data_IF_635141985121
#
_entry.id   IF_635141985121
#
_cell.length_a   1.000
_cell.length_b   1.000
_cell.length_c   1.000
_cell.angle_alpha   90.00
_cell.angle_beta   90.00
_cell.angle_gamma   90.00
#
_symmetry.space_group_name_H-M   'P 1'
#
loop_
_entity.id
_entity.type
_entity.pdbx_description
1 polymer ?
#
# COMPACT_ATOMS: atom_id res chain seq x y z
N UNK A 1 11.03 8.98 21.73
CA UNK A 1 10.81 7.81 20.67
C UNK A 1 9.30 7.60 21.07
N UNK A 2 8.60 7.46 19.86
CA UNK A 2 7.30 7.60 19.82
C UNK A 2 7.23 5.98 20.01
N UNK A 3 5.96 5.85 20.78
CA UNK A 3 5.44 4.27 21.35
C UNK A 3 4.76 3.63 20.52
N UNK A 4 3.79 4.87 19.78
CA UNK A 4 2.48 3.73 19.17
C UNK A 4 2.62 4.52 17.72
N UNK A 5 2.27 3.99 16.67
CA UNK A 5 1.94 4.61 15.49
C UNK A 5 0.47 4.19 14.76
N UNK A 6 -0.12 5.16 14.08
CA UNK A 6 -1.23 5.42 13.69
C UNK A 6 -1.12 4.68 12.42
N UNK A 7 -2.12 3.33 11.76
CA UNK A 7 -1.83 3.04 10.63
C UNK A 7 -2.80 3.74 9.68
N UNK A 8 -2.94 3.34 8.34
CA UNK A 8 -3.81 3.95 7.16
C UNK A 8 -5.25 3.31 7.36
N UNK A 9 -6.00 2.91 8.33
CA UNK A 9 -6.99 2.29 9.15
C UNK A 9 -7.51 2.94 10.29
N UNK A 10 -6.80 4.10 10.43
CA UNK A 10 -6.85 4.80 11.87
C UNK A 10 -6.67 3.77 12.92
N UNK A 11 -6.52 2.82 12.83
CA UNK A 11 -5.71 1.91 13.64
C UNK A 11 -4.57 2.59 14.59
N UNK A 12 -4.26 2.71 16.29
CA UNK A 12 -3.37 2.79 16.80
C UNK A 12 -2.61 1.50 17.44
N UNK A 13 -1.46 1.40 16.87
CA UNK A 13 -0.53 0.50 17.36
C UNK A 13 0.55 0.59 18.09
N UNK A 14 1.11 -0.32 18.63
CA UNK A 14 2.31 -0.44 19.27
C UNK A 14 3.52 -0.35 18.19
N UNK A 15 4.44 0.65 18.63
CA UNK A 15 5.39 0.91 17.45
C UNK A 15 6.82 -0.58 17.21
N UNK A 16 7.53 -0.45 16.56
CA UNK A 16 8.14 -1.68 16.39
C UNK A 16 9.24 -1.18 15.45
N UNK A 17 10.63 -0.83 15.80
CA UNK A 17 11.36 -0.63 15.08
C UNK A 17 11.91 -1.89 14.18
N UNK A 18 11.61 -3.27 14.34
CA UNK A 18 11.68 -4.31 13.80
C UNK A 18 11.22 -4.12 12.28
N UNK A 19 10.01 -3.73 12.07
CA UNK A 19 8.76 -3.65 11.14
C UNK A 19 9.49 -2.81 10.00
N UNK A 20 10.56 -1.35 10.59
CA UNK A 20 11.10 -1.05 9.66
C UNK A 20 12.23 -1.70 8.84
N UNK A 21 12.84 -2.73 9.73
CA UNK A 21 14.03 -3.47 9.43
C UNK A 21 13.67 -4.45 8.24
N UNK A 22 12.91 -5.20 8.78
CA UNK A 22 12.01 -6.18 8.27
C UNK A 22 11.74 -5.50 6.56
N UNK A 23 10.95 -4.39 6.63
CA UNK A 23 10.73 -3.63 4.83
C UNK A 23 11.88 -3.38 4.51
N UNK A 24 13.00 -2.98 5.34
CA UNK A 24 14.53 -2.52 4.14
C UNK A 24 15.22 -3.75 3.90
N UNK A 25 14.77 -4.81 4.19
CA UNK A 25 15.36 -5.96 4.38
C UNK A 25 14.21 -6.69 3.03
N UNK A 26 13.22 -6.65 2.90
CA UNK A 26 12.58 -7.05 1.47
C UNK A 26 13.15 -6.61 0.30
N UNK A 27 13.47 -5.07 0.36
CA UNK A 27 13.86 -4.14 -0.71
C UNK A 27 15.56 -4.76 -0.55
N UNK A 28 16.20 -5.09 -0.02
CA UNK A 28 17.67 -5.69 -0.05
C UNK A 28 17.45 -6.90 -0.63
N UNK A 29 16.70 -7.53 -0.53
CA UNK A 29 16.51 -9.44 -1.02
C UNK A 29 16.51 -9.20 -2.84
N UNK A 30 15.51 -8.15 -2.77
CA UNK A 30 14.91 -7.71 -3.87
C UNK A 30 16.10 -7.32 -5.09
N UNK A 31 17.32 -6.93 -4.85
CA UNK A 31 18.07 -5.62 -5.38
C UNK A 31 20.19 -6.48 -4.82
N UNK A 32 20.12 -7.03 -3.76
CA UNK A 32 21.25 -7.57 -3.04
C UNK A 32 22.79 -6.40 -2.87
N UNK A 33 22.33 -5.15 -2.50
CA UNK A 33 23.02 -4.67 -2.34
C UNK A 33 23.61 -4.32 -0.76
N UNK A 34 22.92 -4.87 -0.13
CA UNK A 34 23.65 -4.61 1.58
C UNK A 34 22.86 -5.45 2.23
N UNK A 35 23.37 -6.28 3.49
CA UNK A 35 22.93 -7.01 3.78
C UNK A 35 22.58 -6.76 5.17
N UNK A 36 21.70 -7.51 6.66
CA UNK A 36 20.74 -7.59 7.22
C UNK A 36 21.93 -6.24 8.57
N UNK A 37 22.91 -6.31 8.62
CA UNK A 37 23.98 -5.38 9.55
C UNK A 37 23.67 -4.31 8.82
N UNK A 38 23.90 -3.38 7.94
CA UNK A 38 23.47 -2.55 7.11
C UNK A 38 21.67 -2.04 7.15
N UNK A 39 21.01 -2.75 7.14
CA UNK A 39 19.52 -2.81 7.55
C UNK A 39 18.95 -1.74 8.84
N UNK A 40 19.59 -2.60 10.15
CA UNK A 40 20.08 -2.46 11.50
C UNK A 40 20.55 -1.16 11.13
N UNK A 41 21.33 -0.21 10.35
CA UNK A 41 22.35 0.60 10.96
C UNK A 41 21.15 1.77 10.00
N UNK A 42 20.73 1.47 8.81
CA UNK A 42 19.64 2.22 8.26
C UNK A 42 18.44 2.50 8.63
N UNK A 43 17.90 1.36 10.22
CA UNK A 43 16.93 1.63 10.68
C UNK A 43 16.75 2.96 11.76
N UNK A 44 18.06 2.62 12.44
CA UNK A 44 18.59 3.55 13.35
C UNK A 44 18.72 4.85 13.02
N UNK A 45 19.10 5.15 11.64
CA UNK A 45 19.74 6.32 10.88
C UNK A 45 17.94 6.79 10.75
N UNK A 46 16.82 6.32 10.24
CA UNK A 46 15.51 6.52 9.83
C UNK A 46 14.78 6.39 11.05
N UNK A 47 15.31 6.23 12.62
CA UNK A 47 14.48 6.43 13.64
C UNK A 47 15.25 7.78 14.33
N UNK A 48 16.84 8.19 14.23
CA UNK A 48 17.15 9.55 14.04
C UNK A 48 16.53 10.91 13.43
N UNK A 49 16.58 10.52 12.15
CA UNK A 49 15.63 11.53 11.65
C UNK A 49 14.03 11.47 12.08
N UNK A 50 13.69 10.78 12.33
CA UNK A 50 12.13 10.85 12.68
C UNK A 50 12.03 11.30 14.28
N UNK A 51 12.65 11.82 15.24
CA UNK A 51 13.30 12.03 16.20
C UNK A 51 13.38 13.38 15.66
N UNK A 52 14.64 14.25 14.67
CA UNK A 52 14.55 14.90 14.04
C UNK A 52 13.95 16.31 13.61
N UNK A 53 12.67 15.41 12.74
CA UNK A 53 11.59 16.23 12.11
C UNK A 53 10.30 16.39 13.21
N UNK A 54 10.89 16.02 14.35
CA UNK A 54 9.79 16.06 15.62
C UNK A 54 8.44 16.00 15.52
N UNK A 55 8.42 14.71 14.95
CA UNK A 55 7.12 13.45 14.77
C UNK A 55 6.25 13.85 15.95
N UNK A 56 5.03 14.13 16.05
CA UNK A 56 4.00 14.54 17.54
C UNK A 56 4.15 12.72 17.81
N UNK A 57 3.79 12.58 18.96
CA UNK A 57 3.71 11.66 19.97
C UNK A 57 2.80 10.23 19.45
N UNK A 58 2.23 10.08 18.40
CA UNK A 58 1.54 9.12 17.30
C UNK A 58 2.11 9.44 15.75
N UNK A 59 3.01 8.93 15.41
CA UNK A 59 3.03 9.77 13.63
C UNK A 59 2.24 8.87 13.47
N UNK A 60 2.04 8.94 11.77
CA UNK A 60 1.03 8.45 10.70
C UNK A 60 2.58 7.69 10.20
N UNK A 61 1.44 6.29 9.32
CA UNK A 61 2.48 5.09 8.94
C UNK A 61 3.64 5.72 7.75
N UNK A 62 2.05 6.64 6.92
CA UNK A 62 3.56 6.96 5.87
C UNK A 62 4.77 8.07 6.15
N UNK A 63 4.25 9.24 7.48
CA UNK A 63 5.36 9.75 7.23
C UNK A 63 6.40 9.04 8.05
N UNK A 64 6.84 7.81 8.39
CA UNK A 64 7.75 7.27 8.62
C UNK A 64 8.11 6.40 7.25
N UNK A 65 7.19 5.80 6.47
CA UNK A 65 7.74 5.43 4.67
C UNK A 65 8.70 6.65 4.31
N UNK A 66 7.88 8.23 3.91
CA UNK A 66 8.89 8.61 3.50
C UNK A 66 10.30 9.23 4.17
N UNK A 67 10.30 9.19 5.36
CA UNK A 67 11.72 9.29 5.91
C UNK A 67 12.26 8.11 5.71
N UNK A 68 12.05 6.57 5.50
CA UNK A 68 12.45 5.41 4.94
C UNK A 68 13.35 5.35 3.64
N UNK A 69 12.14 6.53 2.71
CA UNK A 69 12.54 6.56 1.33
C UNK A 69 13.91 7.49 1.11
N UNK A 70 13.16 8.76 2.06
CA UNK A 70 14.54 9.99 2.02
C UNK A 70 16.03 9.37 2.58
N UNK A 71 15.87 8.24 3.66
CA UNK A 71 17.07 7.77 3.93
C UNK A 71 18.11 6.75 3.04
N UNK A 72 16.95 5.95 2.41
CA UNK A 72 17.81 5.16 1.50
C UNK A 72 18.15 6.00 -0.21
N UNK A 73 17.16 6.98 -0.23
CA UNK A 73 17.55 7.72 -1.60
C UNK A 73 19.33 8.41 -1.19
N UNK A 74 19.33 9.15 -0.08
CA UNK A 74 20.77 9.24 0.69
C UNK A 74 21.55 8.68 1.16
N UNK A 75 21.80 7.07 0.56
CA UNK A 75 22.44 6.17 0.51
C UNK A 75 23.12 5.65 -0.50
N UNK A 76 24.09 5.12 -0.79
CA UNK A 76 24.63 4.36 -2.04
C UNK A 76 23.48 3.41 -2.49
N UNK A 77 22.27 3.24 -1.86
CA UNK A 77 21.60 1.89 -1.88
C UNK A 77 20.24 2.09 -2.90
N UNK A 78 20.69 2.28 -4.30
CA UNK A 78 20.05 3.41 -5.02
C UNK A 78 18.70 2.09 -5.17
N UNK A 79 19.37 1.22 -5.86
CA UNK A 79 18.44 -0.12 -6.15
C UNK A 79 17.69 -0.54 -5.39
N UNK A 80 17.86 0.07 -3.74
CA UNK A 80 17.03 -0.60 -3.06
C UNK A 80 16.22 0.46 -3.06
N UNK A 81 16.28 1.80 -2.65
CA UNK A 81 15.44 2.75 -2.62
C UNK A 81 14.70 2.94 -3.65
N UNK A 82 14.59 2.65 -5.08
CA UNK A 82 13.81 2.57 -6.03
C UNK A 82 12.92 1.24 -5.98
N UNK A 83 13.31 -0.32 -5.72
CA UNK A 83 12.55 -0.99 -5.55
C UNK A 83 11.48 -1.04 -4.38
N UNK A 84 11.87 -0.33 -2.75
CA UNK A 84 10.74 0.26 -1.80
C UNK A 84 9.84 1.11 -2.46
N UNK A 85 10.30 2.62 -3.36
CA UNK A 85 9.63 3.04 -3.47
C UNK A 85 8.22 2.26 -4.43
N UNK A 86 8.82 1.22 -5.57
CA UNK A 86 7.58 0.71 -6.47
C UNK A 86 6.96 -0.39 -6.09
N UNK A 87 7.74 -0.51 -4.41
CA UNK A 87 6.48 -2.13 -3.84
C UNK A 87 5.69 -1.05 -3.28
N UNK A 88 5.86 0.37 -2.79
CA UNK A 88 4.89 1.18 -1.66
C UNK A 88 4.07 1.53 -2.71
N UNK A 89 4.30 1.59 -3.74
CA UNK A 89 3.39 2.47 -4.95
C UNK A 89 2.35 1.06 -5.32
N UNK A 90 3.07 0.46 -6.09
CA UNK A 90 2.33 -1.23 -6.47
C UNK A 90 1.00 -1.02 -5.59
N UNK A 91 1.44 -1.91 -4.03
CA UNK A 91 0.54 -1.93 -3.04
C UNK A 91 -0.50 -0.57 -2.62
N UNK A 92 -0.03 0.71 -2.68
CA UNK A 92 -0.86 1.80 -2.80
C UNK A 92 -1.72 1.49 -3.85
N UNK A 93 -1.54 1.47 -5.17
CA UNK A 93 -2.58 0.96 -6.28
C UNK A 93 -3.50 -0.38 -6.03
N UNK A 94 -2.89 -1.52 -5.37
CA UNK A 94 -4.01 -3.22 -4.90
C UNK A 94 -4.79 -2.31 -3.44
N UNK A 95 -4.44 -1.58 -3.01
CA UNK A 95 -5.61 -1.01 -2.15
C UNK A 95 -6.30 0.31 -2.41
N UNK A 96 -6.12 0.98 -3.41
CA UNK A 96 -7.26 1.87 -3.81
C UNK A 96 -8.02 0.87 -4.82
N UNK A 97 -7.40 -0.07 -5.91
CA UNK A 97 -8.17 -0.91 -6.47
C UNK A 97 -9.67 -2.14 -5.09
N UNK A 98 -8.99 -2.38 -4.26
CA UNK A 98 -9.35 -2.90 -2.98
C UNK A 98 -10.62 -1.80 -2.77
N UNK A 99 -10.32 -0.68 -2.35
CA UNK A 99 -11.54 -0.07 -1.77
C UNK A 99 -12.47 0.69 -2.83
N UNK A 100 -12.18 0.78 -4.45
CA UNK A 100 -12.98 1.00 -5.00
C UNK A 100 -13.95 -0.68 -5.59
N UNK A 101 -13.41 -1.31 -5.66
CA UNK A 101 -13.98 -2.40 -5.61
C UNK A 101 -14.95 -2.96 -4.30
N UNK A 102 -15.21 -2.70 -2.86
CA UNK A 102 -15.92 -2.48 -2.00
C UNK A 102 -17.00 -2.06 -1.89
N UNK A 103 -16.90 -0.36 -2.72
CA UNK A 103 -17.94 0.45 -2.42
C UNK A 103 -18.57 0.82 -3.71
N UNK A 104 -17.76 0.54 -5.14
CA UNK A 104 -18.76 1.12 -6.51
C UNK A 104 -19.16 -0.12 -7.18
N UNK A 105 -18.77 -1.54 -7.13
CA UNK A 105 -19.05 -2.61 -7.61
C UNK A 105 -20.31 -3.18 -7.90
N UNK A 106 -20.65 -3.16 -6.75
CA UNK A 106 -21.76 -3.74 -6.33
C UNK A 106 -23.30 -2.84 -6.64
N UNK A 107 -22.64 -1.46 -6.65
CA UNK A 107 -23.55 -0.01 -6.64
C UNK A 107 -23.84 -0.47 -7.92
N UNK A 108 -22.95 -0.03 -8.65
CA UNK A 108 -22.92 -0.17 -9.97
C UNK A 108 -23.03 -1.06 -10.93
N UNK A 109 -23.06 -2.37 -10.46
CA UNK A 109 -23.94 -3.23 -11.09
C UNK A 109 -24.93 -3.55 -11.00
N UNK A 110 -25.63 -2.74 -9.72
CA UNK A 110 -27.25 -3.24 -9.38
C UNK A 110 -27.63 -1.66 -10.03
N UNK A 111 -27.26 -0.25 -10.35
CA UNK A 111 -27.79 0.42 -11.15
C UNK A 111 -27.61 0.10 -12.81
N UNK A 112 -26.32 0.03 -13.11
CA UNK A 112 -26.19 -0.14 -14.64
C UNK A 112 -27.17 -1.70 -15.39
N UNK A 113 -27.44 -2.44 -14.43
CA UNK A 113 -28.76 -3.23 -14.45
C UNK A 113 -30.04 -2.90 -14.72
N UNK A 114 -30.13 -1.49 -13.88
CA UNK A 114 -31.91 -0.89 -14.50
C UNK A 114 -32.27 -0.45 -15.48
N UNK A 115 -31.20 0.15 -16.11
CA UNK A 115 -31.17 0.56 -17.40
C UNK A 115 -31.19 -0.40 -18.42
N UNK A 116 -30.59 -1.58 -18.32
CA UNK A 116 -30.97 -3.01 -19.37
C UNK A 116 -31.75 -3.95 -19.08
N UNK A 117 -32.39 -4.13 -18.34
CA UNK A 117 -33.78 -4.28 -17.67
C UNK A 117 -35.29 -4.37 -18.31
N UNK A 118 -34.76 -2.95 -18.48
CA UNK A 118 -36.10 -2.54 -18.89
C UNK A 118 -36.19 -2.33 -20.52
N UNK A 119 -35.46 -3.53 -21.10
CA UNK A 119 -35.67 -3.97 -22.70
C UNK A 119 -35.93 -5.78 -22.58
N UNK A 120 -35.77 -6.39 -21.58
CA UNK A 120 -35.82 -7.62 -21.39
C UNK A 120 -35.98 -7.82 -20.07
N UNK A 121 -37.43 -8.24 -19.47
CA UNK A 121 -37.47 -9.04 -18.29
C UNK A 121 -37.21 -10.31 -18.48
N UNK A 122 -36.38 -10.91 -18.27
CA UNK A 122 -35.94 -12.12 -17.37
C UNK A 122 -34.55 -12.32 -16.59
N UNK A 123 -33.46 -11.62 -16.48
CA UNK A 123 -32.19 -11.75 -16.68
C UNK A 123 -32.23 -12.15 -15.20
N UNK A 124 -32.63 -12.78 -14.04
CA UNK A 124 -32.94 -13.31 -12.25
C UNK A 124 -30.77 -12.90 -12.14
N UNK A 125 -30.39 -12.04 -11.54
CA UNK A 125 -29.38 -11.67 -10.32
C UNK A 125 -28.91 -12.86 -10.35
N UNK A 126 -27.42 -13.56 -11.23
CA UNK A 126 -26.57 -14.60 -10.50
C UNK A 126 -25.56 -13.90 -10.33
N UNK A 127 -24.65 -14.33 -9.73
CA UNK A 127 -23.32 -14.35 -8.28
C UNK A 127 -22.50 -14.70 -9.36
N UNK A 128 -22.57 -15.32 -10.50
CA UNK A 128 -21.69 -15.44 -11.60
C UNK A 128 -21.61 -14.28 -12.54
N UNK A 129 -22.90 -13.74 -12.69
CA UNK A 129 -22.97 -12.23 -13.76
C UNK A 129 -22.18 -11.45 -12.75
N UNK A 130 -22.18 -11.45 -12.03
CA UNK A 130 -21.56 -10.46 -10.69
C UNK A 130 -19.80 -10.52 -10.86
N UNK A 131 -19.49 -11.74 -10.73
CA UNK A 131 -18.37 -11.93 -10.61
C UNK A 131 -17.36 -12.12 -11.67
N UNK A 132 -18.03 -12.45 -12.69
CA UNK A 132 -17.36 -12.11 -14.02
C UNK A 132 -17.44 -10.55 -14.17
N UNK A 133 -17.90 -9.41 -14.19
CA UNK A 133 -18.14 -8.16 -14.52
C UNK A 133 -17.11 -7.23 -13.43
N UNK A 134 -16.64 -8.16 -11.87
CA UNK A 134 -15.69 -7.55 -11.16
C UNK A 134 -14.83 -8.24 -11.70
N UNK A 135 -14.67 -9.17 -12.07
CA UNK A 135 -13.06 -9.15 -12.94
C UNK A 135 -12.97 -8.85 -13.87
N UNK A 136 -13.36 -8.55 -14.68
CA UNK A 136 -13.22 -7.68 -15.94
C UNK A 136 -13.31 -6.33 -15.92
N UNK A 137 -13.49 -5.65 -14.73
CA UNK A 137 -13.61 -4.18 -14.01
C UNK A 137 -11.87 -3.93 -13.83
N UNK A 138 -12.13 -4.57 -12.92
CA UNK A 138 -10.42 -4.90 -12.06
C UNK A 138 -9.09 -4.62 -12.89
N UNK A 139 -9.70 -5.82 -14.10
CA UNK A 139 -8.27 -6.22 -15.52
C UNK A 139 -8.51 -5.32 -15.77
N UNK A 140 -9.24 -4.30 -16.36
CA UNK A 140 -9.02 -3.52 -17.06
C UNK A 140 -8.80 -1.96 -16.62
N UNK A 141 -9.20 -1.88 -15.37
CA UNK A 141 -8.13 -0.70 -14.32
C UNK A 141 -6.96 -0.91 -14.57
N UNK A 142 -6.18 -2.27 -13.98
CA UNK A 142 -4.70 -2.53 -13.71
C UNK A 142 -3.97 -2.34 -15.02
N UNK A 143 -4.66 -2.70 -16.53
CA UNK A 143 -3.72 -2.69 -17.27
C UNK A 143 -4.04 -1.42 -18.10
N UNK A 144 -5.09 -0.01 -17.96
CA UNK A 144 -5.05 1.04 -18.39
C UNK A 144 -4.00 2.34 -18.02
N UNK A 145 -4.01 1.87 -16.73
CA UNK A 145 -3.13 2.84 -15.82
C UNK A 145 -1.72 2.10 -15.65
#
# INVERSE_FOLDING_TARGET
>A
MFENIRKRDGQVVRFRSSKITAALRKAERATGEFRKKKAIRLTKRVLGRACELGLGPIPDVEEIQDIVEKVLLNSPFHKSAKAYILYREQHAQIRAIAIKASLDLVENYIQHLDCKINENSNMTYSLQGLNNYISSDITSEYWLN
#
